data_IF_930368532928
#
_entry.id   IF_930368532928
#
_cell.length_a   1.000
_cell.length_b   1.000
_cell.length_c   1.000
_cell.angle_alpha   90.00
_cell.angle_beta   90.00
_cell.angle_gamma   90.00
#
_symmetry.space_group_name_H-M   'P 1'
#
loop_
_entity.id
_entity.type
_entity.pdbx_description
1 polymer ?
#
# COMPACT_ATOMS: atom_id res chain seq x y z
N UNK A 1 -14.41 6.96 7.43
CA UNK A 1 -13.17 5.99 7.27
C UNK A 1 -11.61 5.91 6.42
N UNK A 2 -11.82 5.89 5.27
CA UNK A 2 -10.29 6.25 4.61
C UNK A 2 -9.21 7.33 4.72
N UNK A 3 -9.87 8.60 5.31
CA UNK A 3 -8.96 9.85 5.92
C UNK A 3 -8.93 10.15 7.50
N UNK A 4 -9.54 8.28 8.24
CA UNK A 4 -9.15 8.40 9.43
C UNK A 4 -7.64 7.20 9.61
N UNK A 5 -7.44 6.48 8.34
CA UNK A 5 -6.23 5.72 8.21
C UNK A 5 -5.00 6.63 8.29
N UNK A 6 -4.22 6.21 9.16
CA UNK A 6 -3.21 7.71 9.79
C UNK A 6 -2.14 7.76 8.59
N UNK A 7 -1.39 9.03 8.33
CA UNK A 7 -1.23 9.19 7.12
C UNK A 7 -1.70 9.74 6.10
N UNK A 8 -2.74 9.40 5.94
CA UNK A 8 -3.83 9.70 4.75
C UNK A 8 -4.38 11.13 4.57
N UNK A 9 -4.82 11.62 5.84
CA UNK A 9 -5.67 12.46 6.19
C UNK A 9 -6.62 13.26 5.01
N UNK A 10 -7.26 14.42 5.45
CA UNK A 10 -7.92 14.71 4.68
C UNK A 10 -7.12 15.26 2.99
N UNK A 11 -6.32 15.30 3.10
CA UNK A 11 -5.51 15.51 1.39
C UNK A 11 -5.18 14.41 0.62
N UNK A 12 -4.99 13.53 1.09
CA UNK A 12 -4.04 12.18 0.54
C UNK A 12 -5.40 11.02 0.43
N UNK A 13 -6.26 11.56 1.06
CA UNK A 13 -7.56 10.77 1.30
C UNK A 13 -8.78 10.68 0.12
N UNK A 14 -9.35 12.00 -0.30
CA UNK A 14 -9.70 11.95 -1.65
C UNK A 14 -9.08 10.94 -2.94
N UNK A 15 -7.73 11.74 -3.26
CA UNK A 15 -6.49 11.30 -4.02
C UNK A 15 -6.34 9.80 -4.12
N UNK A 16 -6.31 9.15 -2.88
CA UNK A 16 -6.44 8.07 -2.63
C UNK A 16 -7.68 6.99 -3.24
N UNK A 17 -8.75 7.76 -2.85
CA UNK A 17 -10.17 7.09 -3.31
C UNK A 17 -10.06 7.49 -4.41
N UNK A 18 -10.13 8.80 -5.15
CA UNK A 18 -9.90 8.76 -6.74
C UNK A 18 -9.65 8.13 -7.71
N UNK A 19 -7.85 7.37 -7.25
CA UNK A 19 -7.35 6.80 -7.76
C UNK A 19 -7.68 5.31 -7.95
N UNK A 20 -8.07 4.53 -6.49
CA UNK A 20 -8.59 3.40 -6.38
C UNK A 20 -10.08 3.16 -7.30
N UNK A 21 -10.85 3.99 -6.79
CA UNK A 21 -12.36 3.87 -7.28
C UNK A 21 -12.90 3.18 -6.36
N UNK A 22 -13.88 2.18 -6.69
CA UNK A 22 -14.54 1.25 -5.90
C UNK A 22 -13.87 -0.45 -6.34
N UNK A 23 -13.64 -0.42 -4.77
CA UNK A 23 -12.63 -1.79 -4.45
C UNK A 23 -12.99 -3.22 -4.94
N UNK A 24 -14.89 -2.84 -5.21
CA UNK A 24 -15.19 -4.14 -5.42
C UNK A 24 -15.06 -4.91 -6.65
N UNK A 25 -14.54 -4.14 -7.38
CA UNK A 25 -14.08 -4.22 -8.74
C UNK A 25 -12.54 -5.41 -8.75
N UNK A 26 -12.20 -5.30 -7.11
CA UNK A 26 -10.85 -5.76 -6.87
C UNK A 26 -11.30 -7.38 -6.75
N UNK A 27 -10.90 -8.78 -7.79
CA UNK A 27 -11.41 -9.97 -6.87
C UNK A 27 -10.36 -10.23 -5.59
N UNK A 28 -9.17 -9.52 -5.28
CA UNK A 28 -8.44 -9.97 -4.14
C UNK A 28 -7.81 -8.81 -3.37
N UNK A 29 -7.19 -8.25 -2.47
CA UNK A 29 -5.99 -7.18 -2.36
C UNK A 29 -4.81 -7.68 -2.60
N UNK A 30 -4.52 -8.95 -3.92
CA UNK A 30 -3.37 -9.33 -4.41
C UNK A 30 -3.99 -8.24 -5.50
N UNK A 31 -4.52 -7.86 -6.00
CA UNK A 31 -5.05 -7.48 -7.56
C UNK A 31 -5.31 -6.25 -7.30
N UNK A 32 -5.68 -5.51 -6.04
CA UNK A 32 -5.37 -4.12 -5.74
C UNK A 32 -3.90 -3.31 -5.81
N UNK A 33 -3.04 -4.44 -5.29
CA UNK A 33 -1.63 -4.11 -5.31
C UNK A 33 -0.76 -4.04 -6.52
N UNK A 34 -1.05 -5.21 -7.41
CA UNK A 34 -1.00 -5.29 -9.08
C UNK A 34 -1.20 -4.29 -9.73
N UNK A 35 -2.82 -3.55 -9.23
CA UNK A 35 -3.15 -2.38 -10.05
C UNK A 35 -2.22 -1.13 -9.64
N UNK A 36 -2.06 -1.20 -8.43
CA UNK A 36 -1.17 0.05 -7.58
C UNK A 36 0.02 -0.33 -8.42
N UNK A 37 0.95 -0.75 -9.20
CA UNK A 37 2.08 -1.27 -9.47
C UNK A 37 3.22 -1.62 -8.46
N UNK A 38 2.77 -1.77 -7.62
CA UNK A 38 3.55 -2.16 -6.21
C UNK A 38 4.14 -3.84 -6.17
N UNK A 39 3.46 -4.24 -6.36
CA UNK A 39 3.88 -5.69 -6.28
C UNK A 39 4.99 -6.09 -7.03
N UNK A 40 5.62 -6.90 -6.35
CA UNK A 40 7.43 -7.24 -6.29
C UNK A 40 6.57 -8.34 -7.72
N UNK A 41 7.63 -8.62 -8.57
CA UNK A 41 7.09 -9.61 -9.55
C UNK A 41 7.17 -11.27 -9.10
N UNK A 42 6.58 -12.22 -9.70
CA UNK A 42 6.09 -13.59 -8.95
C UNK A 42 7.69 -14.12 -9.38
N UNK A 43 8.40 -15.25 -8.55
CA UNK A 43 9.30 -15.85 -8.88
C UNK A 43 9.26 -16.81 -9.89
N UNK A 44 10.21 -15.91 -10.95
CA UNK A 44 10.27 -17.38 -12.05
C UNK A 44 11.42 -17.82 -11.98
N UNK A 45 11.41 -18.96 -11.19
CA UNK A 45 12.67 -20.22 -11.34
C UNK A 45 13.63 -20.51 -12.61
N UNK A 46 13.50 -19.45 -13.15
CA UNK A 46 14.89 -19.55 -14.22
C UNK A 46 15.99 -18.04 -13.97
N UNK A 47 16.38 -18.91 -13.56
CA UNK A 47 18.14 -17.62 -13.46
C UNK A 47 17.84 -15.99 -13.79
N UNK A 48 17.15 -15.45 -13.09
CA UNK A 48 16.93 -13.60 -13.08
C UNK A 48 17.49 -13.15 -12.04
N UNK A 49 18.93 -12.66 -11.99
CA UNK A 49 19.97 -11.55 -11.14
C UNK A 49 18.95 -10.95 -9.90
N UNK A 50 18.79 -11.72 -8.94
CA UNK A 50 18.03 -11.28 -7.73
C UNK A 50 18.64 -9.46 -7.59
N UNK A 51 19.33 -8.91 -7.99
CA UNK A 51 19.54 -7.30 -8.32
C UNK A 51 18.33 -6.70 -8.95
N UNK A 52 17.80 -6.82 -10.00
CA UNK A 52 16.93 -6.60 -10.99
C UNK A 52 15.48 -6.46 -10.61
N UNK A 53 15.02 -6.90 -9.11
CA UNK A 53 13.64 -6.84 -9.05
C UNK A 53 12.78 -5.21 -8.86
N UNK A 54 12.64 -4.61 -9.74
CA UNK A 54 11.69 -3.53 -10.05
C UNK A 54 10.62 -3.74 -9.67
N UNK A 55 9.51 -2.93 -8.65
CA UNK A 55 8.24 -3.34 -9.18
C UNK A 55 7.64 -2.91 -9.90
N UNK A 56 6.36 -3.60 -10.49
CA UNK A 56 5.98 -3.92 -12.29
C UNK A 56 5.74 -2.61 -12.93
N UNK A 57 5.58 -1.41 -11.79
CA UNK A 57 5.09 0.04 -12.84
C UNK A 57 4.30 0.25 -13.44
N UNK A 58 3.51 -1.27 -14.02
CA UNK A 58 1.89 -1.00 -14.57
C UNK A 58 0.65 -0.68 -13.96
N UNK A 59 1.28 0.06 -12.82
CA UNK A 59 -0.21 0.54 -11.87
C UNK A 59 0.11 2.22 -12.25
N UNK A 60 -1.01 2.91 -11.78
CA UNK A 60 -0.86 4.33 -11.87
C UNK A 60 0.57 5.01 -10.71
N UNK A 61 1.02 5.94 -11.58
CA UNK A 61 2.03 6.87 -11.30
C UNK A 61 1.75 7.85 -10.04
N UNK A 62 0.05 7.99 -10.31
CA UNK A 62 -0.02 9.07 -9.21
C UNK A 62 -0.31 8.65 -8.32
N UNK A 63 -1.44 7.10 -8.23
CA UNK A 63 -1.33 6.10 -6.62
C UNK A 63 -0.03 6.04 -6.43
N UNK A 64 1.47 5.66 -6.90
CA UNK A 64 2.08 5.08 -6.23
C UNK A 64 3.15 6.72 -5.31
N UNK A 65 2.47 8.15 -5.92
CA UNK A 65 3.09 9.16 -5.55
C UNK A 65 2.58 8.81 -4.13
N UNK A 66 1.12 8.98 -4.17
CA UNK A 66 0.28 9.18 -3.23
C UNK A 66 0.13 8.55 -2.38
N UNK A 67 1.11 6.85 -2.44
CA UNK A 67 1.08 6.07 -1.45
C UNK A 67 2.49 6.08 -0.78
N UNK A 68 3.42 6.76 -1.58
CA UNK A 68 4.63 7.04 -0.92
C UNK A 68 5.08 8.52 0.28
N UNK A 69 3.79 9.20 -0.50
CA UNK A 69 3.34 10.43 0.66
C UNK A 69 2.87 9.86 1.76
N UNK A 70 1.79 9.38 2.15
CA UNK A 70 1.72 8.64 3.00
C UNK A 70 2.73 8.18 4.11
N UNK A 71 3.57 7.19 3.68
CA UNK A 71 4.20 5.82 3.86
C UNK A 71 5.71 7.30 4.60
N UNK A 72 6.45 8.55 3.71
CA UNK A 72 6.56 9.80 4.42
C UNK A 72 5.88 10.16 5.78
N UNK A 73 4.70 10.57 5.76
CA UNK A 73 3.78 11.06 7.33
C UNK A 73 4.14 9.67 7.56
N UNK A 74 3.99 8.75 7.96
CA UNK A 74 4.41 7.79 8.64
C UNK A 74 5.39 7.20 9.61
N UNK A 75 6.53 7.27 8.69
CA UNK A 75 8.21 7.81 8.76
C UNK A 75 8.67 9.07 9.92
N UNK A 76 7.70 10.33 9.52
CA UNK A 76 8.07 11.12 10.33
C UNK A 76 7.32 11.31 11.52
N UNK A 77 6.32 10.62 11.79
CA UNK A 77 5.28 10.39 12.90
C UNK A 77 5.67 10.00 13.66
N UNK A 78 5.92 8.83 13.41
CA UNK A 78 6.30 7.67 13.79
C UNK A 78 5.55 7.21 15.38
N UNK A 79 4.14 6.62 14.51
CA UNK A 79 3.10 6.78 15.85
C UNK A 79 3.54 4.98 15.41
N UNK A 80 3.82 4.57 17.20
CA UNK A 80 4.14 3.11 17.33
C UNK A 80 2.89 2.50 17.10
N UNK A 81 2.01 2.64 17.53
CA UNK A 81 0.64 1.79 17.75
C UNK A 81 0.28 1.42 16.51
N UNK A 82 0.41 1.86 15.17
CA UNK A 82 0.25 1.71 13.63
C UNK A 82 1.05 0.71 13.34
N UNK A 83 -0.07 -0.41 12.51
CA UNK A 83 0.66 -1.84 11.89
C UNK A 83 1.37 -1.76 11.00
N UNK A 84 1.25 -0.30 10.10
CA UNK A 84 2.06 -0.11 9.22
C UNK A 84 3.05 0.30 9.63
N UNK A 85 2.89 1.10 10.00
CA UNK A 85 4.75 1.69 11.31
C UNK A 85 5.57 0.64 11.63
N UNK A 86 5.06 0.19 12.26
CA UNK A 86 5.40 -1.34 13.28
C UNK A 86 6.87 -2.11 12.13
N UNK A 87 5.73 -2.21 10.81
CA UNK A 87 6.32 -3.06 9.85
C UNK A 87 7.57 -2.57 9.38
N UNK A 88 7.06 -1.14 8.69
CA UNK A 88 7.82 -0.31 8.30
C UNK A 88 9.16 -0.19 9.36
N UNK A 89 9.03 0.14 10.70
CA UNK A 89 10.04 -0.03 11.50
C UNK A 89 11.01 -1.27 11.18
N UNK A 90 10.06 -2.38 11.29
CA UNK A 90 11.05 -3.88 11.36
C UNK A 90 12.07 -3.83 10.16
N UNK A 91 11.12 -3.49 8.84
CA UNK A 91 11.64 -3.45 7.60
C UNK A 91 13.38 -2.23 7.36
N UNK A 92 13.28 -1.42 8.13
CA UNK A 92 14.42 -0.33 8.68
C UNK A 92 15.30 -1.00 9.48
N UNK A 93 14.79 -1.68 10.16
CA UNK A 93 15.50 -2.45 11.38
C UNK A 93 16.67 -3.79 10.75
N UNK A 94 15.76 -4.45 9.59
CA UNK A 94 16.30 -5.69 8.65
C UNK A 94 17.31 -4.85 7.61
N UNK A 95 17.71 -3.50 7.23
CA UNK A 95 18.58 -2.67 6.62
C UNK A 95 18.43 -2.94 5.66
N UNK A 96 16.97 -2.91 5.41
CA UNK A 96 16.20 -2.90 4.02
C UNK A 96 16.63 -1.45 3.66
N UNK A 97 16.86 -0.93 1.82
CA UNK A 97 16.72 0.42 1.60
C UNK A 97 15.91 1.32 1.45
N UNK A 98 16.03 2.51 1.92
CA UNK A 98 14.81 3.14 2.10
C UNK A 98 13.40 3.08 1.18
N UNK A 99 13.94 2.97 -0.21
CA UNK A 99 12.82 2.93 -1.20
C UNK A 99 12.15 1.65 -1.11
N UNK A 100 12.94 0.22 -0.35
CA UNK A 100 12.50 -0.87 -0.58
C UNK A 100 11.50 -1.10 0.66
N UNK A 101 11.92 -0.41 1.71
CA UNK A 101 10.86 -0.75 2.47
C UNK A 101 10.04 0.55 2.95
N UNK A 102 9.95 1.80 2.29
CA UNK A 102 8.46 2.25 1.88
C UNK A 102 8.09 1.52 0.90
N UNK A 103 8.03 1.08 0.26
CA UNK A 103 7.05 0.59 -1.44
C UNK A 103 6.74 -0.71 -0.57
N UNK A 104 7.43 -1.98 0.25
CA UNK A 104 7.03 -2.52 1.15
C UNK A 104 5.84 -2.43 2.26
N UNK A 105 6.09 -1.28 2.67
CA UNK A 105 4.82 -0.65 3.58
C UNK A 105 3.58 0.09 3.40
N UNK A 106 3.87 0.43 2.08
CA UNK A 106 2.93 0.95 0.69
C UNK A 106 1.53 -0.78 0.50
N UNK A 107 2.43 -1.41 0.20
CA UNK A 107 1.69 -2.86 -0.03
C UNK A 107 0.94 -3.31 1.27
N UNK A 108 1.74 -3.28 2.27
CA UNK A 108 1.32 -3.47 3.79
C UNK A 108 -0.27 -2.80 4.15
N UNK A 109 -0.15 -1.18 3.95
CA UNK A 109 -1.19 -0.63 3.85
C UNK A 109 -2.20 -0.73 2.95
N UNK A 110 -1.70 -1.04 1.43
CA UNK A 110 -3.00 -1.30 0.45
C UNK A 110 -3.74 -2.63 1.13
N UNK A 111 -3.82 -3.42 1.36
CA UNK A 111 -3.60 -4.84 2.47
C UNK A 111 -4.74 -4.49 3.17
N UNK A 112 -4.51 -3.69 3.87
CA UNK A 112 -5.56 -2.86 5.44
C UNK A 112 -6.38 -2.23 4.69
N UNK A 113 -6.28 -1.35 3.76
CA UNK A 113 -7.26 -0.39 3.21
C UNK A 113 -8.34 -1.84 1.94
N UNK A 114 -7.96 -2.11 1.43
CA UNK A 114 -8.37 -3.25 0.82
C UNK A 114 -9.69 -4.04 1.91
N UNK A 115 -8.95 -4.92 3.01
CA UNK A 115 -9.86 -5.41 3.81
C UNK A 115 -10.91 -4.17 5.13
N UNK A 116 -10.20 -3.37 5.25
CA UNK A 116 -11.04 -2.21 6.09
C UNK A 116 -12.29 -1.44 5.09
N UNK A 117 -11.54 -1.10 4.25
CA UNK A 117 -13.29 -0.78 3.16
C UNK A 117 -13.68 -1.52 2.26
N UNK A 118 -13.55 -3.29 2.48
CA UNK A 118 -14.59 -3.99 1.78
C UNK A 118 -15.05 -4.02 2.86
N UNK A 119 -14.62 -4.61 4.13
CA UNK A 119 -15.35 -4.90 5.14
C UNK A 119 -16.69 -3.83 5.89
N UNK A 120 -16.11 -2.54 5.32
CA UNK A 120 -17.20 -1.32 5.70
C UNK A 120 -18.57 -1.45 4.65
N UNK A 121 -18.01 -2.02 3.08
CA UNK A 121 -19.08 -2.46 2.12
C UNK A 121 -20.11 -3.39 1.88
N UNK A 122 -19.33 -4.54 2.86
CA UNK A 122 -19.99 -5.76 3.24
C UNK A 122 -21.22 -4.73 4.22
N UNK A 123 -21.29 -3.97 5.33
CA UNK A 123 -21.71 -3.97 6.50
C UNK A 123 -22.66 -3.13 5.82
N UNK A 124 -22.79 -2.13 4.90
CA UNK A 124 -23.40 -1.25 4.38
C UNK A 124 -25.10 -1.95 3.51
N UNK A 125 -24.46 -3.21 2.98
CA UNK A 125 -25.19 -4.55 2.36
C UNK A 125 -26.22 -4.80 2.69
N UNK A 126 -25.57 -5.15 4.34
CA UNK A 126 -26.69 -6.26 4.91
C UNK A 126 -27.49 -5.49 6.15
N UNK A 127 -27.80 -3.48 6.20
CA UNK A 127 -28.40 -3.46 7.01
C UNK A 127 -29.58 -2.43 6.07
#
# INVERSE_FOLDING_TARGET
>A
MVMEMFGVGPTLGPQLMAEIGDVRRFHSKKALVAFAGIDAPPYQSGQIDVRSRSISKRGSASLRRTLFLVMGVLLQCAPMDEPVYQFMDKKRSEGKPYRVYMMASANKFLRIYYASVKAYLDSLEHD
#
